data_IF_453267535531
#
_entry.id   IF_453267535531
#
_cell.length_a   1.000
_cell.length_b   1.000
_cell.length_c   1.000
_cell.angle_alpha   90.00
_cell.angle_beta   90.00
_cell.angle_gamma   90.00
#
_symmetry.space_group_name_H-M   'P 1'
#
loop_
_entity.id
_entity.type
_entity.pdbx_description
1 polymer ?
#
# COMPACT_ATOMS: atom_id res chain seq x y z
N UNK A 1 -23.60 -5.98 -1.29
CA UNK A 1 -22.37 -4.84 -1.24
C UNK A 1 -21.03 -5.83 -1.81
N UNK A 2 -20.79 -5.07 -2.82
CA UNK A 2 -19.48 -5.69 -3.67
C UNK A 2 -18.19 -4.96 -3.05
N UNK A 3 -17.19 -6.17 -2.58
CA UNK A 3 -15.99 -6.33 -1.91
C UNK A 3 -14.95 -5.36 -3.08
N UNK A 4 -14.25 -4.23 -2.55
CA UNK A 4 -13.39 -3.21 -3.28
C UNK A 4 -12.16 -4.11 -2.98
N UNK A 5 -10.96 -3.80 -3.67
CA UNK A 5 -9.33 -3.71 -3.50
C UNK A 5 -9.22 -3.08 -4.46
N UNK A 6 -8.63 -1.86 -3.50
CA UNK A 6 -7.58 -0.92 -4.67
C UNK A 6 -6.23 -1.07 -4.37
N UNK A 7 -5.30 -1.39 -5.28
CA UNK A 7 -4.07 -1.74 -5.86
C UNK A 7 -3.58 -0.69 -6.27
N UNK A 8 -2.35 0.23 -6.21
CA UNK A 8 -1.58 1.31 -7.08
C UNK A 8 0.15 0.55 -6.10
N UNK A 9 1.04 0.93 -7.60
CA UNK A 9 2.09 1.40 -7.72
C UNK A 9 2.50 2.85 -6.74
N UNK A 10 3.32 3.36 -6.31
CA UNK A 10 4.07 4.53 -5.55
C UNK A 10 4.40 5.63 -6.03
N UNK A 11 5.62 5.15 -6.99
CA UNK A 11 6.51 6.26 -7.47
C UNK A 11 6.23 6.33 -9.32
N UNK A 12 5.47 7.36 -9.19
CA UNK A 12 5.36 8.21 -10.45
C UNK A 12 3.99 7.89 -10.79
N UNK A 13 2.83 7.31 -9.55
CA UNK A 13 1.56 6.60 -9.84
C UNK A 13 0.25 7.37 -8.62
N UNK A 14 0.75 6.90 -7.67
CA UNK A 14 0.19 7.38 -6.33
C UNK A 14 1.18 8.65 -5.53
N UNK A 15 2.48 8.61 -5.84
CA UNK A 15 3.03 9.59 -5.14
C UNK A 15 3.85 10.31 -6.48
N UNK A 16 3.90 11.59 -6.23
CA UNK A 16 4.83 12.74 -7.42
C UNK A 16 3.91 13.75 -7.90
N UNK A 17 2.98 13.74 -7.05
CA UNK A 17 1.94 15.05 -7.45
C UNK A 17 0.59 15.13 -6.08
N UNK A 18 1.18 15.72 -5.02
CA UNK A 18 0.70 16.64 -3.73
C UNK A 18 -0.51 16.56 -3.57
N UNK A 19 -1.41 17.82 -4.59
CA UNK A 19 -2.55 17.55 -4.09
C UNK A 19 -3.30 16.81 -4.75
N UNK A 20 -3.32 15.86 -6.03
CA UNK A 20 -3.63 14.64 -6.54
C UNK A 20 -3.81 13.52 -5.05
N UNK A 21 -2.73 13.39 -4.20
CA UNK A 21 -2.17 12.41 -3.76
C UNK A 21 -3.08 12.51 -2.26
N UNK A 22 -3.12 13.97 -2.25
CA UNK A 22 -4.02 14.67 -0.89
C UNK A 22 -5.71 13.90 -1.18
N UNK A 23 -6.07 14.69 -2.42
CA UNK A 23 -7.23 14.21 -3.07
C UNK A 23 -7.71 12.74 -2.76
N UNK A 24 -6.99 12.14 -3.74
CA UNK A 24 -7.25 10.95 -3.55
C UNK A 24 -6.87 9.77 -1.83
N UNK A 25 -6.31 10.51 -1.35
CA UNK A 25 -6.16 9.98 -0.05
C UNK A 25 -7.27 10.06 0.84
N UNK A 26 -8.12 10.77 0.53
CA UNK A 26 -9.15 11.40 1.50
C UNK A 26 -10.40 10.46 0.77
N UNK A 27 -10.75 10.65 0.23
CA UNK A 27 -10.91 9.74 -0.84
C UNK A 27 -11.43 8.07 -0.68
N UNK A 28 -10.21 7.36 -0.39
CA UNK A 28 -9.91 6.16 -0.47
C UNK A 28 -10.02 5.97 1.31
N UNK A 29 -9.10 6.57 2.10
CA UNK A 29 -10.01 6.56 3.64
C UNK A 29 -11.58 7.05 3.75
N UNK A 30 -12.06 7.58 3.45
CA UNK A 30 -13.46 7.78 3.17
C UNK A 30 -14.36 6.44 3.21
N UNK A 31 -14.01 6.32 1.98
CA UNK A 31 -14.49 4.37 1.14
C UNK A 31 -14.01 3.40 1.87
N UNK A 32 -12.89 3.33 2.26
CA UNK A 32 -12.06 2.40 3.15
C UNK A 32 -13.23 2.15 4.13
N UNK A 33 -13.66 3.34 5.22
CA UNK A 33 -14.89 3.75 6.69
C UNK A 33 -15.86 3.12 6.29
N UNK A 34 -16.83 3.78 4.46
CA UNK A 34 -18.12 3.48 4.30
C UNK A 34 -18.23 2.05 4.11
N UNK A 35 -17.28 1.42 3.04
CA UNK A 35 -17.47 0.32 2.49
C UNK A 35 -16.55 -0.63 2.73
N UNK A 36 -15.48 -0.85 3.56
CA UNK A 36 -14.56 -1.55 4.16
C UNK A 36 -13.78 -2.15 2.88
N UNK A 37 -13.51 -1.02 1.94
CA UNK A 37 -12.44 -1.30 1.07
C UNK A 37 -11.00 -1.86 1.47
N UNK A 38 -10.38 -2.33 1.26
CA UNK A 38 -9.06 -2.83 1.14
C UNK A 38 -7.98 -2.28 0.04
N UNK A 39 -6.70 -1.55 1.04
CA UNK A 39 -6.04 -0.51 0.13
C UNK A 39 -4.69 -1.49 0.37
N UNK A 40 -3.91 -1.83 -1.02
CA UNK A 40 -2.93 -2.51 -0.99
C UNK A 40 -1.79 -1.08 -1.99
N UNK A 41 -0.65 -1.30 -1.96
CA UNK A 41 0.23 -0.73 -2.12
C UNK A 41 1.28 -1.68 -2.68
N UNK A 42 1.78 -1.44 -3.66
CA UNK A 42 2.51 -2.65 -4.80
C UNK A 42 3.34 -2.20 -5.29
N UNK A 43 4.67 -1.83 -5.11
CA UNK A 43 6.10 -1.27 -5.63
C UNK A 43 6.95 -2.37 -5.41
N UNK A 44 8.43 -1.42 -6.49
CA UNK A 44 9.59 -2.45 -6.59
C UNK A 44 10.74 -1.83 -5.37
N UNK A 45 9.85 -1.35 -4.49
CA UNK A 45 10.77 -0.48 -3.59
C UNK A 45 10.92 -1.60 -2.74
N UNK A 46 12.19 -1.74 -1.99
CA UNK A 46 12.77 -2.56 -0.66
C UNK A 46 11.88 -2.23 0.69
N UNK A 47 11.77 -2.87 1.86
CA UNK A 47 10.83 -2.56 3.18
C UNK A 47 11.52 -1.71 3.58
N UNK A 48 12.96 -1.03 3.28
CA UNK A 48 13.53 0.09 3.92
C UNK A 48 13.15 1.37 3.01
N UNK A 49 13.19 1.47 1.99
CA UNK A 49 13.17 1.81 1.07
C UNK A 49 11.32 2.77 1.18
N UNK A 50 10.73 1.47 1.60
CA UNK A 50 9.11 1.75 1.69
C UNK A 50 9.20 2.78 2.84
N UNK A 51 9.63 2.37 3.66
CA UNK A 51 9.73 3.02 5.27
C UNK A 51 10.03 4.58 5.34
N UNK A 52 10.88 4.55 4.23
CA UNK A 52 11.36 6.45 4.09
C UNK A 52 10.55 6.78 3.63
N UNK A 53 10.05 6.57 2.25
CA UNK A 53 9.17 7.07 1.52
C UNK A 53 7.69 7.41 2.00
N UNK A 54 7.04 6.28 2.57
CA UNK A 54 6.16 6.13 3.86
C UNK A 54 6.27 7.30 4.96
N UNK A 55 7.39 7.83 5.44
CA UNK A 55 7.32 9.33 6.43
C UNK A 55 7.15 9.96 5.91
N UNK A 56 8.07 10.14 4.80
CA UNK A 56 8.33 11.58 3.80
C UNK A 56 7.31 11.85 3.19
N UNK A 57 6.60 11.31 2.62
CA UNK A 57 4.73 11.47 1.96
C UNK A 57 3.78 11.62 3.11
N UNK A 58 4.01 11.44 4.10
CA UNK A 58 2.98 10.95 5.06
C UNK A 58 2.04 10.20 5.07
N UNK A 59 2.35 8.97 4.04
CA UNK A 59 1.21 8.05 3.47
C UNK A 59 0.53 6.92 4.52
N UNK A 60 -0.79 7.20 4.25
CA UNK A 60 -1.72 6.21 5.61
C UNK A 60 -1.07 5.32 4.88
N UNK A 61 -1.18 4.45 6.25
CA UNK A 61 -1.29 2.81 6.06
C UNK A 61 -1.70 1.94 5.24
N UNK A 62 -1.63 1.17 4.26
CA UNK A 62 -2.44 0.28 3.70
C UNK A 62 -2.55 -1.02 4.59
N UNK A 63 -4.10 -1.81 3.98
CA UNK A 63 -3.73 -2.82 4.90
C UNK A 63 -3.05 -4.28 3.86
N UNK A 64 -2.48 -3.98 2.78
CA UNK A 64 -1.36 -4.95 3.21
C UNK A 64 -0.37 -4.29 2.02
N UNK A 65 1.01 -4.99 2.17
CA UNK A 65 1.88 -4.19 1.18
C UNK A 65 2.67 -5.06 0.41
N UNK A 66 2.61 -5.08 -0.80
CA UNK A 66 3.69 -5.74 -1.66
C UNK A 66 4.95 -5.26 -2.42
N UNK A 67 6.35 -5.72 -1.77
CA UNK A 67 7.45 -4.81 -2.30
C UNK A 67 8.28 -5.73 -2.55
N UNK A 68 9.69 -5.39 -2.84
CA UNK A 68 10.74 -6.04 -3.45
C UNK A 68 10.27 -6.73 -5.01
N UNK A 69 9.05 -5.87 -5.59
CA UNK A 69 8.21 -6.82 -7.07
C UNK A 69 7.17 -7.82 -6.72
N UNK A 70 7.33 -7.64 -5.46
CA UNK A 70 5.93 -8.96 -4.92
C UNK A 70 6.65 -9.99 -4.56
N UNK A 71 8.40 -10.23 -4.24
CA UNK A 71 9.07 -11.14 -3.47
C UNK A 71 8.41 -11.12 -2.24
N UNK A 72 8.08 -10.22 -1.45
CA UNK A 72 7.71 -10.02 -0.15
C UNK A 72 6.61 -9.44 0.32
N UNK A 73 5.65 -9.92 0.46
CA UNK A 73 4.03 -9.73 1.71
C UNK A 73 4.02 -9.30 2.61
N UNK A 74 3.62 -8.36 2.82
CA UNK A 74 2.96 -7.86 4.05
C UNK A 74 1.57 -7.78 4.40
N UNK A 75 1.15 -8.11 5.51
CA UNK A 75 -0.48 -8.24 5.60
C UNK A 75 -0.69 -7.39 6.68
N UNK A 76 -2.18 -7.00 7.01
CA UNK A 76 -2.70 -6.54 8.42
C UNK A 76 -1.80 -6.02 9.46
N UNK A 77 -0.86 -4.93 8.65
CA UNK A 77 0.00 -4.25 9.41
C UNK A 77 1.29 -5.08 9.99
N UNK A 78 1.43 -6.34 9.81
CA UNK A 78 2.55 -6.90 10.48
C UNK A 78 3.73 -6.26 9.60
N UNK A 79 5.07 -6.55 10.63
CA UNK A 79 5.98 -5.88 10.47
C UNK A 79 7.29 -7.55 9.64
N UNK A 80 6.89 -8.46 9.93
CA UNK A 80 7.01 -9.64 9.37
C UNK A 80 6.36 -9.68 7.82
N UNK A 81 7.38 -10.19 6.65
CA UNK A 81 6.92 -10.73 5.73
C UNK A 81 5.87 -12.26 5.55
N UNK A 82 5.12 -12.20 4.87
CA UNK A 82 4.59 -13.82 4.82
C UNK A 82 5.50 -14.67 4.40
N UNK A 83 5.96 -15.75 5.42
CA UNK A 83 6.68 -16.64 5.10
C UNK A 83 6.23 -18.15 4.05
N UNK A 84 4.73 -18.28 3.91
CA UNK A 84 4.63 -19.14 3.53
C UNK A 84 4.67 -18.68 1.51
N UNK A 85 4.18 -17.29 1.74
CA UNK A 85 4.73 -16.90 0.38
C UNK A 85 5.70 -16.40 -0.46
N UNK A 86 6.77 -16.52 0.92
CA UNK A 86 8.44 -16.16 -0.01
C UNK A 86 8.55 -17.98 -0.29
N UNK A 87 8.24 -18.76 0.21
CA UNK A 87 8.77 -20.13 -0.27
C UNK A 87 7.82 -20.96 -1.45
N UNK A 88 7.00 -20.37 -1.61
CA UNK A 88 6.65 -20.61 -3.40
C UNK A 88 7.17 -20.28 -4.79
N UNK A 89 8.50 -19.43 -3.92
CA UNK A 89 9.34 -19.47 -5.69
C UNK A 89 10.41 -20.10 -5.55
#
# INVERSE_FOLDING_TARGET
MTKFLFVTDLDHTFVGHDQALLQLSDRLQSHRQQYGTKIVYSTGRSPVLYRELQQEQNLFSPDALVLSVGTEIYLDGSNNSDAEWSNIL
#
